data_IF_844998248794
#
_entry.id   IF_844998248794
#
_cell.length_a   1.000
_cell.length_b   1.000
_cell.length_c   1.000
_cell.angle_alpha   90.00
_cell.angle_beta   90.00
_cell.angle_gamma   90.00
#
_symmetry.space_group_name_H-M   'P 1'
#
loop_
_entity.id
_entity.type
_entity.pdbx_description
1 polymer ?
#
# COMPACT_ATOMS: atom_id res chain seq x y z
N UNK A 1 -1.13 19.44 -27.08
CA UNK A 1 -1.19 20.49 -25.81
C UNK A 1 -2.25 19.96 -24.94
N UNK A 2 -2.09 19.22 -24.23
CA UNK A 2 -3.12 18.76 -23.05
C UNK A 2 -3.57 19.97 -22.16
N UNK A 3 -4.89 20.25 -21.97
CA UNK A 3 -5.57 21.03 -21.29
C UNK A 3 -5.42 20.60 -19.82
N UNK A 4 -4.63 21.19 -19.16
CA UNK A 4 -4.35 20.39 -17.37
C UNK A 4 -5.61 21.13 -16.52
N UNK A 5 -5.92 22.52 -16.78
CA UNK A 5 -6.72 22.64 -16.23
C UNK A 5 -8.09 21.85 -16.30
N UNK A 6 -8.82 21.79 -17.37
CA UNK A 6 -10.08 21.09 -17.37
C UNK A 6 -9.57 19.21 -16.85
N UNK A 7 -8.63 18.63 -17.21
CA UNK A 7 -7.67 17.48 -16.54
C UNK A 7 -8.07 17.65 -15.24
N UNK A 8 -7.41 18.68 -14.43
CA UNK A 8 -7.76 19.16 -12.92
C UNK A 8 -9.05 18.60 -12.31
N UNK A 9 -10.21 20.12 -13.07
CA UNK A 9 -11.33 19.74 -13.01
C UNK A 9 -12.54 18.47 -13.31
N UNK A 10 -11.65 17.61 -14.01
CA UNK A 10 -11.91 15.98 -14.20
C UNK A 10 -11.80 15.20 -12.78
N UNK A 11 -10.64 15.33 -12.64
CA UNK A 11 -10.32 14.60 -10.94
C UNK A 11 -11.34 15.08 -10.04
N UNK A 12 -11.29 16.55 -9.76
CA UNK A 12 -12.04 16.96 -8.68
C UNK A 12 -14.21 17.10 -8.91
N UNK A 13 -14.38 16.75 -10.17
CA UNK A 13 -15.34 16.27 -9.92
C UNK A 13 -15.76 14.88 -9.89
N UNK A 14 -14.97 13.85 -10.49
CA UNK A 14 -15.20 12.48 -10.78
C UNK A 14 -14.54 11.80 -9.53
N UNK A 15 -13.46 12.21 -8.41
CA UNK A 15 -13.00 11.55 -7.79
C UNK A 15 -13.18 12.51 -6.51
N UNK A 16 -12.53 13.70 -6.45
CA UNK A 16 -12.69 14.66 -5.05
C UNK A 16 -11.54 15.85 -5.04
N UNK A 17 -12.09 17.04 -4.70
CA UNK A 17 -10.81 17.81 -4.73
C UNK A 17 -9.84 17.96 -3.85
N UNK A 18 -9.71 16.88 -3.23
CA UNK A 18 -8.34 16.46 -2.45
C UNK A 18 -7.23 16.27 -2.83
N UNK A 19 -7.44 15.98 -4.76
CA UNK A 19 -6.00 15.28 -5.21
C UNK A 19 -6.36 16.29 -6.14
N UNK A 20 -4.98 16.45 -6.86
CA UNK A 20 -3.84 17.27 -7.47
C UNK A 20 -3.57 16.35 -8.24
N UNK A 21 -2.67 16.76 -9.72
CA UNK A 21 -1.99 16.31 -10.82
C UNK A 21 -0.69 16.23 -10.56
N UNK A 22 0.09 15.03 -10.50
CA UNK A 22 1.37 14.74 -10.06
C UNK A 22 2.31 15.10 -11.22
N UNK A 23 1.79 14.24 -12.18
CA UNK A 23 2.69 14.45 -13.44
C UNK A 23 1.80 13.53 -14.68
N UNK A 24 2.56 13.63 -15.63
CA UNK A 24 1.72 12.88 -17.06
C UNK A 24 2.89 12.77 -18.09
N UNK A 25 2.77 11.56 -18.95
CA UNK A 25 3.27 11.15 -19.92
C UNK A 25 2.57 11.29 -20.99
N UNK A 26 3.47 11.77 -22.15
CA UNK A 26 2.78 12.33 -23.27
C UNK A 26 3.51 11.27 -24.62
N UNK A 27 2.80 10.87 -25.22
CA UNK A 27 2.75 9.25 -25.80
C UNK A 27 2.43 9.46 -27.33
N UNK A 28 2.69 9.03 -28.45
CA UNK A 28 2.55 9.34 -29.73
C UNK A 28 0.86 9.19 -29.70
N UNK A 29 0.29 8.37 -29.34
CA UNK A 29 -1.41 8.13 -29.29
C UNK A 29 -2.32 8.94 -27.92
N UNK A 30 -1.46 8.73 -27.29
CA UNK A 30 -2.70 9.23 -25.71
C UNK A 30 -1.81 9.77 -24.96
N UNK A 31 -2.08 11.03 -23.98
CA UNK A 31 -1.55 11.71 -22.69
C UNK A 31 -2.49 11.31 -21.28
N UNK A 32 -1.54 10.72 -20.53
CA UNK A 32 -1.62 9.83 -19.11
C UNK A 32 -1.56 10.66 -18.21
N UNK A 33 -2.30 10.68 -17.40
CA UNK A 33 -2.31 12.25 -16.49
C UNK A 33 -2.05 11.55 -15.36
N UNK A 34 -1.35 11.06 -13.96
CA UNK A 34 -1.73 10.76 -13.13
C UNK A 34 -1.52 11.78 -12.04
N UNK A 35 -2.18 11.71 -10.60
CA UNK A 35 -2.60 12.34 -10.16
C UNK A 35 -2.53 11.93 -8.41
N UNK A 36 -2.69 12.68 -7.31
CA UNK A 36 -2.17 12.07 -6.01
C UNK A 36 -2.82 13.16 -4.83
N UNK A 37 -3.36 12.49 -3.98
CA UNK A 37 -3.77 12.83 -2.86
C UNK A 37 -3.19 14.32 -2.44
N UNK A 38 -3.63 15.39 -1.72
CA UNK A 38 -3.01 17.06 -1.27
C UNK A 38 -1.87 16.97 -0.13
N UNK A 39 -2.31 15.97 0.84
CA UNK A 39 -1.99 15.68 2.07
C UNK A 39 -1.64 14.39 2.16
N UNK A 40 -1.55 13.42 1.50
CA UNK A 40 -1.15 11.82 1.95
C UNK A 40 -0.24 11.93 0.69
N UNK A 41 0.41 10.71 1.44
CA UNK A 41 1.88 10.11 0.55
C UNK A 41 0.78 9.51 0.08
N UNK A 42 1.72 9.13 -1.49
CA UNK A 42 1.12 8.30 -2.33
C UNK A 42 0.89 6.88 -2.12
N UNK A 43 1.33 6.19 -1.12
CA UNK A 43 1.07 5.03 -0.25
C UNK A 43 0.67 4.86 0.76
N UNK A 44 0.23 6.02 1.11
CA UNK A 44 -0.91 6.39 2.62
C UNK A 44 -2.45 6.04 2.11
N UNK A 45 -2.82 4.72 3.08
CA UNK A 45 -4.36 4.62 2.72
C UNK A 45 -5.64 5.54 2.96
N UNK A 46 -4.82 5.95 4.33
CA UNK A 46 -5.70 7.31 4.39
C UNK A 46 -6.12 8.36 3.22
N UNK A 47 -5.21 8.00 1.87
CA UNK A 47 -5.59 9.11 1.08
C UNK A 47 -6.78 8.09 0.24
N UNK A 48 -7.25 7.29 0.97
CA UNK A 48 -8.55 6.59 -0.30
C UNK A 48 -8.16 6.21 -1.91
N UNK A 49 -6.91 6.35 -2.06
CA UNK A 49 -6.39 5.90 -3.61
C UNK A 49 -6.83 4.67 -3.97
N UNK A 50 -8.26 4.40 -4.17
CA UNK A 50 -8.96 3.31 -4.08
C UNK A 50 -9.21 3.11 -5.71
N UNK A 51 -8.80 2.62 -6.84
CA UNK A 51 -9.25 1.69 -7.72
C UNK A 51 -9.36 3.22 -9.03
N UNK A 52 -9.39 4.38 -8.77
CA UNK A 52 -8.75 5.36 -10.17
C UNK A 52 -7.51 5.40 -10.37
N UNK A 53 -7.58 4.66 -11.63
CA UNK A 53 -5.96 5.37 -12.18
C UNK A 53 -5.99 6.55 -13.21
N UNK A 54 -5.16 6.58 -13.70
CA UNK A 54 -4.76 8.45 -14.62
C UNK A 54 -5.87 8.77 -15.64
N UNK A 55 -5.85 9.86 -15.29
CA UNK A 55 -6.93 10.25 -16.41
C UNK A 55 -6.43 10.20 -18.14
N UNK A 56 -7.17 9.39 -19.11
CA UNK A 56 -6.38 9.39 -20.13
C UNK A 56 -6.73 10.11 -21.25
N UNK A 57 -5.99 11.07 -21.94
CA UNK A 57 -6.46 11.65 -23.05
C UNK A 57 -6.24 10.98 -24.42
N UNK A 58 -6.86 10.75 -25.30
CA UNK A 58 -6.78 10.03 -26.56
C UNK A 58 -6.65 10.69 -27.45
N UNK A 59 -5.97 11.00 -28.20
CA UNK A 59 -5.14 11.69 -29.33
C UNK A 59 -6.01 11.46 -30.24
N UNK A 60 -6.21 10.16 -30.97
CA UNK A 60 -7.31 10.29 -32.08
C UNK A 60 -8.76 10.62 -31.77
N UNK A 61 -9.27 10.23 -30.78
CA UNK A 61 -10.68 10.27 -30.77
C UNK A 61 -10.92 12.17 -29.94
N UNK A 62 -9.94 12.49 -29.30
CA UNK A 62 -9.92 13.96 -28.28
C UNK A 62 -10.78 13.34 -27.29
N UNK A 63 -10.90 12.60 -26.84
CA UNK A 63 -11.60 12.40 -25.42
C UNK A 63 -11.02 11.61 -24.03
N UNK A 64 -11.13 12.35 -23.19
CA UNK A 64 -10.69 12.27 -21.49
C UNK A 64 -11.95 11.15 -21.24
N UNK A 65 -11.11 10.33 -20.55
CA UNK A 65 -11.39 9.03 -19.78
C UNK A 65 -10.70 9.21 -18.26
N UNK A 66 -11.18 9.00 -17.31
CA UNK A 66 -11.11 8.33 -15.73
C UNK A 66 -10.44 6.85 -15.80
N UNK A 67 -9.50 6.71 -16.14
CA UNK A 67 -9.79 4.80 -15.94
C UNK A 67 -9.42 4.44 -14.42
N UNK A 68 -10.39 2.97 -14.46
CA UNK A 68 -10.37 2.08 -13.26
C UNK A 68 -10.15 0.52 -13.97
N UNK A 69 -9.67 0.24 -14.96
CA UNK A 69 -9.30 -1.21 -15.34
C UNK A 69 -7.90 -1.09 -16.59
N UNK A 70 -7.47 -2.36 -16.22
CA UNK A 70 -6.34 -2.90 -17.37
C UNK A 70 -6.43 -2.31 -18.48
N UNK A 71 -7.46 -2.19 -19.53
CA UNK A 71 -8.04 -2.26 -20.84
C UNK A 71 -6.99 -1.60 -21.66
N UNK A 72 -6.05 -0.51 -21.17
CA UNK A 72 -5.31 0.40 -21.71
C UNK A 72 -3.56 0.51 -21.37
N UNK A 73 -3.25 -0.73 -20.63
CA UNK A 73 -2.29 -0.95 -19.76
C UNK A 73 -1.46 -1.94 -20.69
N UNK A 74 -0.93 -1.46 -22.34
CA UNK A 74 -0.05 -2.82 -22.73
C UNK A 74 1.18 -2.53 -22.38
N UNK A 75 1.87 -3.46 -22.93
CA UNK A 75 3.31 -3.78 -21.76
C UNK A 75 3.96 -2.64 -22.30
N UNK A 76 3.82 -2.25 -23.38
CA UNK A 76 4.75 -0.92 -23.82
C UNK A 76 4.22 0.31 -22.72
N UNK A 77 3.33 0.39 -22.67
CA UNK A 77 2.62 1.30 -21.80
C UNK A 77 3.36 1.22 -20.20
N UNK A 78 3.56 0.14 -20.35
CA UNK A 78 3.87 -0.22 -18.31
C UNK A 78 4.88 0.09 -18.26
N UNK A 79 5.65 -0.21 -19.91
CA UNK A 79 7.11 -0.03 -19.21
C UNK A 79 7.25 1.62 -19.11
N UNK A 80 7.08 2.06 -19.44
CA UNK A 80 6.69 4.05 -19.49
C UNK A 80 6.67 4.29 -17.79
N UNK A 81 6.40 3.47 -17.13
CA UNK A 81 6.22 2.85 -16.13
C UNK A 81 6.80 2.37 -14.62
N UNK A 82 7.81 1.71 -15.61
CA UNK A 82 9.02 0.90 -14.59
C UNK A 82 10.38 1.70 -14.60
N UNK A 83 10.46 2.08 -12.73
CA UNK A 83 11.61 2.43 -12.09
C UNK A 83 12.29 1.52 -11.41
N UNK A 84 13.27 1.74 -11.08
CA UNK A 84 13.99 0.72 -10.26
C UNK A 84 13.08 0.90 -9.03
N UNK A 85 12.64 1.79 -8.63
CA UNK A 85 12.00 1.61 -7.35
C UNK A 85 10.40 0.28 -7.25
N UNK A 86 10.09 0.44 -8.77
CA UNK A 86 8.70 0.03 -9.08
C UNK A 86 9.54 -1.69 -9.14
N UNK A 87 10.58 -2.28 -9.63
CA UNK A 87 11.03 -3.25 -9.64
C UNK A 87 11.30 -3.96 -8.56
N UNK A 88 12.32 -2.91 -7.58
CA UNK A 88 12.63 -3.47 -6.22
C UNK A 88 11.21 -3.57 -5.51
N UNK A 89 9.84 -3.02 -5.57
CA UNK A 89 8.79 -3.30 -5.13
C UNK A 89 8.39 -4.46 -5.70
N UNK A 90 8.25 -5.01 -6.65
CA UNK A 90 7.91 -6.32 -7.06
C UNK A 90 8.92 -7.43 -6.60
N UNK A 91 10.04 -7.25 -6.56
CA UNK A 91 11.04 -8.28 -5.95
C UNK A 91 10.90 -8.04 -4.66
N UNK A 92 10.42 -6.98 -3.74
CA UNK A 92 9.82 -7.45 -2.30
C UNK A 92 9.05 -8.05 -1.94
N UNK A 93 7.54 -8.48 -3.11
CA UNK A 93 6.54 -8.87 -3.12
C UNK A 93 6.86 -10.13 -3.27
N UNK A 94 7.08 -10.74 -4.45
CA UNK A 94 7.86 -11.83 -4.96
C UNK A 94 8.77 -12.31 -3.61
N UNK A 95 9.30 -12.37 -2.84
CA UNK A 95 10.23 -12.51 -2.02
C UNK A 95 8.93 -12.78 -0.83
N UNK A 96 8.21 -12.10 -0.09
CA UNK A 96 7.10 -12.12 0.88
C UNK A 96 6.54 -13.31 0.21
N UNK A 97 5.70 -13.57 -0.70
CA UNK A 97 4.97 -14.37 -1.26
C UNK A 97 5.04 -15.93 -0.94
N UNK A 98 6.87 -15.67 -1.53
CA UNK A 98 7.60 -17.21 -1.45
C UNK A 98 7.58 -17.64 0.09
N UNK A 99 8.18 -16.79 0.89
CA UNK A 99 8.31 -16.64 2.24
C UNK A 99 7.32 -17.23 3.00
N UNK A 100 5.62 -16.52 2.36
CA UNK A 100 4.59 -16.61 3.24
C UNK A 100 4.28 -18.19 2.48
N UNK A 101 4.11 -18.59 1.14
CA UNK A 101 3.87 -20.26 0.79
C UNK A 101 4.94 -21.36 1.54
N UNK A 102 5.99 -20.64 1.23
CA UNK A 102 7.54 -22.33 1.53
C UNK A 102 8.14 -21.93 2.66
N UNK A 103 7.90 -21.03 3.06
CA UNK A 103 8.90 -20.64 4.99
C UNK A 103 10.28 -20.47 4.77
N UNK A 104 10.50 -20.14 3.04
CA UNK A 104 12.29 -19.81 3.44
C UNK A 104 12.59 -18.35 3.27
N UNK A 105 13.39 -18.17 3.93
CA UNK A 105 13.62 -17.19 4.53
C UNK A 105 15.38 -17.15 4.46
N UNK A 106 14.86 -15.79 3.50
CA UNK A 106 16.47 -15.36 3.92
C UNK A 106 16.93 -14.22 5.05
N UNK A 107 17.86 -14.35 5.85
CA UNK A 107 17.09 -13.46 7.46
C UNK A 107 17.72 -11.99 7.31
N UNK A 108 18.97 -12.28 6.08
CA UNK A 108 19.68 -11.04 6.00
C UNK A 108 18.24 -10.10 4.95
N UNK A 109 17.66 -10.45 4.42
CA UNK A 109 17.18 -9.95 3.25
C UNK A 109 15.44 -9.11 3.92
N UNK A 110 15.26 -10.53 4.70
CA UNK A 110 13.63 -10.14 5.97
C UNK A 110 13.74 -9.17 7.03
N UNK A 111 15.66 -8.56 7.36
CA UNK A 111 15.28 -7.79 8.03
C UNK A 111 15.67 -6.22 6.93
N UNK A 112 16.29 -6.48 6.30
CA UNK A 112 16.42 -5.07 5.20
C UNK A 112 15.42 -4.54 4.77
N UNK A 113 14.06 -5.60 4.66
CA UNK A 113 12.51 -5.16 4.16
C UNK A 113 11.80 -4.94 5.60
N UNK A 114 11.98 -5.79 6.46
CA UNK A 114 11.60 -4.83 8.01
C UNK A 114 11.88 -3.48 7.90
N UNK A 115 13.42 -2.84 7.90
CA UNK A 115 13.65 -1.46 8.13
C UNK A 115 13.36 -0.84 7.62
N UNK A 116 13.37 -0.70 5.87
CA UNK A 116 11.92 -0.56 4.63
C UNK A 116 10.88 -0.08 5.04
N UNK A 117 9.85 -1.29 5.45
CA UNK A 117 8.55 -1.07 5.90
C UNK A 117 8.61 0.00 7.15
N UNK A 118 9.06 -0.54 8.16
CA UNK A 118 9.08 0.72 9.56
C UNK A 118 9.68 2.09 8.71
N UNK A 119 10.53 2.27 8.08
CA UNK A 119 11.06 4.02 7.23
C UNK A 119 9.65 4.44 6.75
N UNK A 120 9.29 3.43 6.22
CA UNK A 120 7.50 3.49 5.09
C UNK A 120 6.54 4.28 6.42
N UNK A 121 6.41 3.62 7.39
CA UNK A 121 5.11 4.04 8.40
C UNK A 121 6.12 5.40 9.26
N UNK A 122 7.12 5.06 9.71
CA UNK A 122 7.75 5.95 10.11
C UNK A 122 7.55 7.42 9.45
N UNK A 123 7.87 7.46 8.03
CA UNK A 123 7.74 8.97 7.47
C UNK A 123 6.11 9.32 7.31
N UNK A 124 4.64 8.03 7.40
CA UNK A 124 3.77 8.91 7.34
C UNK A 124 2.80 9.01 8.64
N UNK A 125 4.02 8.60 9.52
CA UNK A 125 3.40 8.50 10.69
C UNK A 125 2.16 7.75 11.03
N UNK A 126 1.82 6.79 9.86
CA UNK A 126 0.62 5.89 10.14
C UNK A 126 1.28 3.98 9.34
N UNK A 127 0.48 3.23 9.94
CA UNK A 127 0.35 1.37 9.46
C UNK A 127 -0.66 1.48 8.81
N UNK A 128 -0.29 1.46 7.48
CA UNK A 128 -1.58 0.59 6.04
C UNK A 128 -1.49 -0.93 6.15
N UNK A 129 -2.60 -1.47 6.15
CA UNK A 129 -3.16 -2.79 6.17
C UNK A 129 -2.12 -3.36 5.70
N UNK A 130 -1.22 -3.39 4.47
CA UNK A 130 -0.56 -4.01 4.30
C UNK A 130 1.13 -3.90 4.76
N UNK A 131 1.38 -2.45 5.51
CA UNK A 131 1.96 -3.08 6.58
C UNK A 131 2.06 -3.97 7.09
N UNK A 132 1.11 -4.20 7.83
CA UNK A 132 0.41 -5.36 9.17
C UNK A 132 0.75 -7.03 8.63
N UNK A 133 0.46 -6.39 7.16
CA UNK A 133 0.29 -8.43 6.36
C UNK A 133 1.64 -8.68 6.30
N UNK A 134 2.42 -7.51 5.50
CA UNK A 134 4.17 -8.19 5.53
C UNK A 134 4.45 -8.11 6.72
N UNK A 135 4.55 -7.20 7.70
CA UNK A 135 5.12 -7.05 8.98
C UNK A 135 4.90 -8.56 9.64
N UNK A 136 3.11 -8.90 9.38
CA UNK A 136 3.06 -10.58 9.78
C UNK A 136 3.44 -11.96 9.08
N UNK A 137 3.94 -11.36 8.11
CA UNK A 137 4.49 -12.35 7.04
C UNK A 137 6.30 -12.95 7.19
N UNK A 138 6.97 -10.92 7.88
CA UNK A 138 8.66 -11.40 8.52
C UNK A 138 8.36 -11.90 9.61
N UNK A 139 7.63 -11.83 10.40
CA UNK A 139 7.08 -12.52 11.70
C UNK A 139 7.96 -13.66 12.08
N UNK A 140 6.41 -14.36 10.64
CA UNK A 140 6.65 -15.74 10.87
C UNK A 140 4.65 -16.12 11.33
N UNK A 141 3.92 -14.59 11.92
CA UNK A 141 2.48 -14.57 12.47
C UNK A 141 1.92 -15.33 11.49
N UNK A 142 1.79 -15.06 10.01
CA UNK A 142 1.11 -14.95 9.11
C UNK A 142 1.88 -16.22 8.40
N UNK A 143 1.75 -17.63 7.71
CA UNK A 143 1.66 -18.34 6.93
C UNK A 143 0.60 -18.78 6.30
N UNK A 144 1.17 -19.68 4.97
CA UNK A 144 -0.05 -20.41 4.24
C UNK A 144 -0.44 -21.94 5.07
N UNK A 145 0.11 -22.24 5.74
CA UNK A 145 -0.09 -23.32 6.71
C UNK A 145 -1.21 -22.96 8.37
N UNK A 146 -1.02 -22.00 8.69
CA UNK A 146 -1.39 -21.41 9.92
C UNK A 146 -2.51 -20.58 10.04
N UNK A 147 -3.70 -20.64 10.66
CA UNK A 147 -4.26 -19.64 10.93
C UNK A 147 -3.94 -17.86 10.89
N UNK A 148 -4.05 -17.73 10.49
CA UNK A 148 -3.98 -15.88 10.50
C UNK A 148 -5.13 -14.87 10.14
N UNK A 149 -5.66 -14.11 10.76
CA UNK A 149 -6.74 -13.30 10.11
C UNK A 149 -6.64 -11.51 10.66
N UNK A 150 -6.89 -10.48 9.73
CA UNK A 150 -7.18 -9.28 10.49
C UNK A 150 -8.35 -8.70 10.32
N UNK A 151 -8.93 -8.43 11.73
CA UNK A 151 -10.22 -7.99 11.43
C UNK A 151 -10.19 -6.47 12.22
N UNK A 152 -11.62 -6.33 11.76
CA UNK A 152 -12.24 -4.84 12.45
C UNK A 152 -12.81 -5.18 13.37
N UNK A 153 -13.17 -5.00 14.65
CA UNK A 153 -14.29 -5.21 15.89
C UNK A 153 -15.27 -3.61 15.80
N UNK A 154 -15.88 -3.70 16.36
CA UNK A 154 -16.84 -2.83 16.36
C UNK A 154 -16.59 -2.04 17.52
N UNK A 155 -15.82 -2.31 18.68
CA UNK A 155 -15.46 -1.47 19.85
C UNK A 155 -14.10 -0.79 19.56
N UNK A 156 -13.59 -0.48 18.62
CA UNK A 156 -12.12 -0.20 18.01
C UNK A 156 -12.62 0.58 16.38
N UNK A 157 -11.63 1.80 16.22
CA UNK A 157 -12.03 2.41 14.78
C UNK A 157 -10.95 1.96 14.19
N UNK A 158 -11.65 1.53 13.20
CA UNK A 158 -10.51 0.21 11.86
C UNK A 158 -10.24 1.22 11.52
N UNK A 159 -9.43 2.48 11.31
CA UNK A 159 -9.09 3.04 10.61
C UNK A 159 -7.85 3.59 11.66
N UNK A 160 -8.13 2.84 12.97
CA UNK A 160 -6.83 3.78 14.12
C UNK A 160 -6.33 2.49 14.36
N UNK A 161 -7.42 1.03 14.41
CA UNK A 161 -6.61 -0.18 15.08
C UNK A 161 -6.95 -1.64 13.91
N UNK A 162 -6.23 -2.64 14.45
CA UNK A 162 -6.16 -3.23 13.30
C UNK A 162 -6.13 -5.01 14.58
N UNK A 163 -7.08 -6.02 14.46
CA UNK A 163 -7.03 -6.74 15.96
C UNK A 163 -6.12 -8.15 14.71
N UNK A 164 -4.91 -8.39 14.87
CA UNK A 164 -4.58 -9.80 14.57
C UNK A 164 -4.33 -10.95 15.28
N UNK A 165 -5.21 -11.67 14.54
CA UNK A 165 -5.47 -13.32 15.10
C UNK A 165 -4.62 -13.91 14.74
N UNK A 166 -3.85 -14.43 15.43
CA UNK A 166 -2.35 -15.45 15.12
C UNK A 166 -2.33 -16.49 16.30
N UNK A 167 -2.36 -17.92 16.78
CA UNK A 167 -2.33 -18.67 17.75
C UNK A 167 -0.33 -18.92 17.99
N UNK A 168 0.63 -18.46 17.25
CA UNK A 168 1.77 -18.40 17.37
C UNK A 168 2.17 -17.04 18.26
N UNK A 169 2.79 -17.83 19.51
CA UNK A 169 3.27 -16.46 20.36
C UNK A 169 4.56 -16.28 20.56
N UNK A 170 5.21 -16.63 19.51
CA UNK A 170 6.72 -16.36 19.50
C UNK A 170 6.88 -15.53 18.14
N UNK A 171 5.71 -15.95 16.87
CA UNK A 171 6.00 -14.85 16.23
C UNK A 171 5.14 -13.40 16.68
N UNK A 172 3.98 -13.40 17.50
CA UNK A 172 3.44 -12.39 17.86
C UNK A 172 4.83 -11.62 18.76
N UNK A 173 4.99 -12.33 19.47
CA UNK A 173 6.10 -10.93 20.50
C UNK A 173 7.05 -10.95 19.21
N UNK A 174 7.39 -11.26 18.04
CA UNK A 174 8.59 -10.51 17.25
C UNK A 174 7.56 -9.08 16.46
N UNK A 175 6.50 -9.42 15.94
CA UNK A 175 5.59 -8.37 15.57
C UNK A 175 5.16 -7.52 17.00
N UNK A 176 5.40 -7.69 18.14
CA UNK A 176 5.41 -6.67 19.21
C UNK A 176 6.23 -6.48 19.23
N UNK A 177 7.49 -6.64 19.17
CA UNK A 177 8.72 -5.93 18.88
C UNK A 177 8.70 -4.99 18.58
N UNK A 178 8.21 -5.08 16.90
CA UNK A 178 8.33 -4.08 15.92
C UNK A 178 7.67 -2.72 16.21
N UNK A 179 5.96 -3.39 16.74
CA UNK A 179 5.36 -1.94 17.49
C UNK A 179 5.83 -0.98 18.39
N UNK A 180 6.85 -2.23 19.42
CA UNK A 180 7.52 -0.77 20.54
C UNK A 180 8.89 -0.10 19.44
N UNK A 181 9.46 -0.67 19.17
CA UNK A 181 10.85 -0.53 18.33
C UNK A 181 10.25 1.26 17.21
N UNK A 182 9.37 1.10 17.18
CA UNK A 182 8.67 2.45 15.92
C UNK A 182 7.77 2.91 17.21
N UNK A 183 7.77 2.83 17.98
CA UNK A 183 6.80 4.03 19.15
C UNK A 183 5.69 3.86 18.94
N UNK A 184 4.37 2.84 18.32
CA UNK A 184 3.27 2.64 18.42
C UNK A 184 2.41 2.05 19.15
N UNK A 185 0.80 1.73 19.46
CA UNK A 185 0.68 1.49 20.65
C UNK A 185 -0.32 0.03 20.44
N UNK A 186 0.15 -0.85 21.26
CA UNK A 186 -0.32 -2.48 21.37
C UNK A 186 -1.30 -2.96 22.41
N UNK A 187 -1.86 -3.76 22.25
CA UNK A 187 -2.87 -4.24 23.37
C UNK A 187 -2.62 -6.23 23.31
N UNK A 188 -2.22 -6.77 23.82
CA UNK A 188 -2.78 -8.36 24.33
C UNK A 188 -4.26 -8.50 24.46
N UNK A 189 -5.25 -8.71 23.49
CA UNK A 189 -6.77 -9.56 23.54
C UNK A 189 -6.80 -10.30 24.41
N UNK A 190 -6.24 -11.46 23.81
CA UNK A 190 -6.34 -12.90 24.81
C UNK A 190 -4.97 -13.65 23.59
N UNK A 191 -4.57 -14.62 24.35
CA UNK A 191 -3.77 -15.84 23.89
C UNK A 191 -3.57 -15.91 22.11
N UNK A 192 -4.79 -15.25 21.70
CA UNK A 192 -4.56 -15.58 20.19
C UNK A 192 -5.19 -13.92 19.47
N UNK A 193 -5.13 -13.29 20.38
CA UNK A 193 -5.62 -12.18 19.46
C UNK A 193 -4.62 -10.39 20.02
N UNK A 194 -3.93 -10.00 19.06
CA UNK A 194 -3.10 -8.99 19.03
C UNK A 194 -4.02 -7.76 18.52
N UNK A 195 -4.51 -6.83 19.40
CA UNK A 195 -4.66 -5.09 19.18
C UNK A 195 -3.57 -4.48 18.48
N UNK A 196 -3.36 -4.52 17.18
CA UNK A 196 -2.22 -2.86 16.92
C UNK A 196 -2.61 -1.51 16.67
N UNK A 197 -1.99 -0.17 17.24
CA UNK A 197 -2.56 0.32 16.73
C UNK A 197 -1.99 1.40 15.75
N UNK A 198 -2.57 1.86 14.62
CA UNK A 198 -2.35 2.23 13.11
C UNK A 198 -1.76 3.57 13.03
N UNK A 199 -1.76 4.69 14.16
CA UNK A 199 -1.79 5.78 14.56
C UNK A 199 -0.62 6.24 15.71
N UNK A 200 0.12 6.92 15.97
CA UNK A 200 0.68 6.94 17.40
C UNK A 200 -0.07 7.59 17.67
N UNK A 201 -0.32 7.60 19.39
CA UNK A 201 -1.05 8.10 20.72
C UNK A 201 -0.19 9.29 20.94
#
# INVERSE_FOLDING_TARGET
MIDLKYVQALIEKEISPDFEIREYFDTTDMVIVFWKHKIYDTDDERGHIIGAGPVVYDKTTKEYRVLGSREWFSEEICRLFETDETKEKMQDHEYLMNLFENNEEDSVYSRLLTEKIKASILRRNYINSEDIDFLSILTGARRLDKKFEMKGKPEWNHTDHCVVVSGDREAKEKLISIWKEINFGYQILSETELLLFRIRN
#
